data_IF_006024861172
#
_entry.id   IF_006024861172
#
_cell.length_a   1.000
_cell.length_b   1.000
_cell.length_c   1.000
_cell.angle_alpha   90.00
_cell.angle_beta   90.00
_cell.angle_gamma   90.00
#
_symmetry.space_group_name_H-M   'P 1'
#
loop_
_entity.id
_entity.type
_entity.pdbx_description
1 polymer ?
#
# COMPACT_ATOMS: atom_id res chain seq x y z
N UNK A 1 33.99 -76.47 46.71
CA UNK A 1 33.79 -76.42 47.97
C UNK A 1 32.86 -74.84 48.13
N UNK A 2 31.49 -75.18 48.79
CA UNK A 2 31.02 -73.93 49.16
C UNK A 2 30.14 -72.98 48.42
N UNK A 3 29.22 -72.96 47.51
CA UNK A 3 27.88 -72.43 48.54
C UNK A 3 27.76 -71.29 48.48
N UNK A 4 26.34 -70.45 48.15
CA UNK A 4 25.22 -69.86 48.88
C UNK A 4 25.18 -67.77 48.17
N UNK A 5 24.53 -67.72 48.58
CA UNK A 5 23.46 -66.90 47.54
C UNK A 5 23.24 -65.34 47.62
N UNK A 6 22.30 -65.46 47.09
CA UNK A 6 20.73 -64.02 47.82
C UNK A 6 21.31 -62.50 47.25
N UNK A 7 20.86 -61.77 47.24
CA UNK A 7 19.54 -61.17 46.83
C UNK A 7 18.67 -60.11 46.41
N UNK A 8 17.95 -59.19 45.32
CA UNK A 8 18.31 -57.74 45.65
C UNK A 8 16.83 -57.33 44.57
N UNK A 9 15.51 -57.42 45.19
CA UNK A 9 14.46 -56.59 43.65
C UNK A 9 14.61 -55.20 44.34
N UNK A 10 13.62 -54.73 43.21
CA UNK A 10 12.39 -53.52 43.14
C UNK A 10 13.35 -52.31 42.01
N UNK A 11 12.22 -51.99 41.29
CA UNK A 11 12.06 -50.90 41.29
C UNK A 11 12.96 -49.57 40.17
N UNK A 12 12.87 -48.94 39.39
CA UNK A 12 12.05 -48.32 38.80
C UNK A 12 12.94 -46.91 37.91
N UNK A 13 12.34 -46.36 37.33
CA UNK A 13 12.39 -44.80 36.50
C UNK A 13 13.00 -44.34 35.16
N UNK A 14 11.90 -44.39 34.79
CA UNK A 14 12.17 -43.49 32.99
C UNK A 14 13.06 -42.33 33.28
N UNK A 15 13.83 -41.99 32.14
CA UNK A 15 14.33 -40.45 32.27
C UNK A 15 14.85 -40.57 30.73
N UNK A 16 13.55 -39.31 30.12
CA UNK A 16 14.14 -38.59 28.50
C UNK A 16 14.86 -37.70 29.09
N UNK A 17 15.81 -37.36 27.87
CA UNK A 17 15.91 -35.55 27.40
C UNK A 17 16.10 -35.89 26.36
N UNK A 18 15.02 -35.30 25.56
CA UNK A 18 14.97 -33.71 24.83
C UNK A 18 16.07 -33.21 24.29
N UNK A 19 15.68 -33.31 23.07
CA UNK A 19 16.04 -32.80 21.94
C UNK A 19 15.63 -31.24 21.86
N UNK A 20 16.30 -30.44 22.24
CA UNK A 20 15.61 -29.12 21.98
C UNK A 20 15.81 -28.52 20.65
N UNK A 21 14.59 -28.54 20.15
CA UNK A 21 14.22 -28.24 18.98
C UNK A 21 14.20 -26.36 19.01
N UNK A 22 15.13 -25.63 18.62
CA UNK A 22 14.86 -24.43 18.78
C UNK A 22 14.10 -23.35 17.58
N UNK A 23 12.96 -23.44 17.82
CA UNK A 23 11.36 -23.09 17.06
C UNK A 23 12.34 -21.80 17.14
N UNK A 24 12.50 -20.78 16.16
CA UNK A 24 13.07 -19.63 15.85
C UNK A 24 11.81 -19.24 15.18
N UNK A 25 10.65 -18.55 15.85
CA UNK A 25 9.41 -17.91 15.44
C UNK A 25 10.24 -16.60 14.58
N UNK A 26 10.27 -16.63 13.22
CA UNK A 26 10.49 -15.10 12.67
C UNK A 26 9.03 -14.91 12.30
N UNK A 27 8.87 -13.38 13.41
CA UNK A 27 7.74 -12.28 13.42
C UNK A 27 8.02 -12.00 11.58
N UNK A 28 6.90 -12.56 11.04
CA UNK A 28 6.51 -11.80 9.78
C UNK A 28 6.35 -10.63 9.99
N UNK A 29 7.29 -9.40 9.69
CA UNK A 29 7.10 -8.57 9.76
C UNK A 29 5.92 -7.46 8.52
N UNK A 30 4.74 -7.75 8.39
CA UNK A 30 3.74 -6.87 7.67
C UNK A 30 4.38 -5.95 6.58
N UNK A 31 4.76 -6.73 5.48
CA UNK A 31 4.92 -5.27 4.55
C UNK A 31 4.19 -4.34 4.11
N UNK A 32 4.53 -2.69 4.41
CA UNK A 32 3.80 -1.71 3.97
C UNK A 32 3.09 -1.85 2.80
N UNK A 33 2.32 -1.58 2.28
CA UNK A 33 1.72 -2.13 0.88
C UNK A 33 0.90 -0.69 0.67
N UNK A 34 1.18 0.39 -0.26
CA UNK A 34 0.04 1.28 -0.99
C UNK A 34 -1.36 0.50 -1.70
N UNK A 35 -0.64 -0.66 -2.19
CA UNK A 35 -1.83 -1.13 -3.23
C UNK A 35 -3.27 -1.43 -2.64
N UNK A 36 -4.39 -1.33 -3.63
CA UNK A 36 -5.61 -1.54 -2.96
C UNK A 36 -6.71 0.06 -3.25
N UNK A 37 -7.73 0.32 -3.17
CA UNK A 37 -8.98 1.03 -3.74
C UNK A 37 -8.84 1.94 -2.07
N UNK A 38 -8.33 3.27 -3.11
CA UNK A 38 -8.78 4.27 -1.88
C UNK A 38 -9.48 5.29 -2.26
N UNK A 39 -10.20 5.85 -1.67
CA UNK A 39 -11.52 6.47 -1.57
C UNK A 39 -11.08 8.16 -1.30
N UNK A 40 -10.73 8.91 -2.53
CA UNK A 40 -10.47 10.44 -3.11
C UNK A 40 -10.79 11.57 -2.23
N UNK A 41 -10.44 12.34 -1.41
CA UNK A 41 -11.09 13.36 -0.68
C UNK A 41 -10.77 14.57 -0.98
N UNK A 42 -11.71 15.28 -1.38
CA UNK A 42 -11.49 17.00 -1.96
C UNK A 42 -10.38 17.43 -0.76
N UNK A 43 -9.42 17.86 -0.80
CA UNK A 43 -8.81 18.98 0.00
C UNK A 43 -9.48 20.23 0.42
N UNK A 44 -10.14 20.57 -0.64
CA UNK A 44 -11.09 22.09 -0.24
C UNK A 44 -12.37 22.01 0.05
N UNK A 45 -13.10 21.24 -0.49
CA UNK A 45 -14.29 20.79 0.04
C UNK A 45 -14.58 19.49 1.41
N UNK A 46 -13.46 18.68 1.16
CA UNK A 46 -13.81 17.38 2.23
C UNK A 46 -14.30 16.19 1.86
N UNK A 47 -14.62 16.56 0.58
CA UNK A 47 -16.05 15.79 0.32
C UNK A 47 -15.14 14.31 -0.44
N UNK A 48 -15.78 13.29 -0.86
CA UNK A 48 -15.25 12.19 -1.82
C UNK A 48 -15.44 12.64 -2.73
N UNK A 49 -14.70 12.51 -3.32
CA UNK A 49 -14.09 12.62 -5.00
C UNK A 49 -14.94 11.50 -5.87
N UNK A 50 -14.38 10.43 -5.51
CA UNK A 50 -14.06 8.93 -6.52
C UNK A 50 -13.06 7.84 -5.66
N UNK A 51 -13.00 6.93 -6.35
CA UNK A 51 -11.79 5.65 -5.93
C UNK A 51 -11.32 5.82 -7.06
N UNK A 52 -9.73 5.67 -6.71
CA UNK A 52 -8.52 4.85 -7.33
C UNK A 52 -8.06 3.62 -6.69
N UNK A 53 -7.74 2.66 -7.84
CA UNK A 53 -6.93 1.75 -7.24
C UNK A 53 -5.32 1.69 -8.23
N UNK A 54 -5.21 1.24 -6.98
CA UNK A 54 -2.97 1.33 -6.49
C UNK A 54 -2.99 0.38 -6.86
N UNK A 55 -2.49 -0.46 -8.25
CA UNK A 55 -1.62 -1.53 -8.53
C UNK A 55 0.03 -1.41 -8.18
N UNK A 56 1.00 -2.79 -8.10
CA UNK A 56 2.17 -2.64 -8.47
C UNK A 56 2.45 -3.42 -9.36
N UNK A 57 3.38 -3.38 -10.03
CA UNK A 57 3.88 -4.42 -11.25
C UNK A 57 5.74 -3.92 -11.16
N UNK A 58 6.43 -4.99 -11.03
CA UNK A 58 7.83 -4.81 -10.68
C UNK A 58 8.50 -3.71 -9.88
N UNK A 59 8.13 -3.47 -8.68
CA UNK A 59 8.42 -2.44 -7.60
C UNK A 59 7.67 -1.03 -8.01
N UNK A 60 7.15 -1.48 -9.19
CA UNK A 60 6.64 0.22 -9.53
C UNK A 60 5.25 0.48 -9.12
N UNK A 61 4.62 1.51 -8.59
CA UNK A 61 3.02 1.82 -7.91
C UNK A 61 2.55 2.85 -9.35
N UNK A 62 1.00 2.50 -9.87
CA UNK A 62 0.54 3.04 -10.50
C UNK A 62 -1.20 3.04 -9.79
N UNK A 63 -2.08 3.99 -10.35
CA UNK A 63 -3.13 5.20 -9.51
C UNK A 63 -4.28 4.97 -10.90
N UNK A 64 -5.27 3.90 -10.97
CA UNK A 64 -6.41 4.23 -12.08
C UNK A 64 -7.23 4.77 -11.32
N UNK A 65 -8.53 5.73 -11.94
CA UNK A 65 -9.65 5.77 -11.51
C UNK A 65 -10.49 4.48 -12.05
N UNK A 66 -11.33 4.32 -10.82
CA UNK A 66 -11.97 3.62 -11.07
C UNK A 66 -13.44 3.58 -10.84
N UNK A 67 -13.81 4.94 -10.46
CA UNK A 67 -14.99 5.06 -10.16
C UNK A 67 -15.13 7.02 -9.81
N UNK A 68 -15.70 7.64 -10.01
CA UNK A 68 -15.90 8.99 -9.61
C UNK A 68 -17.64 8.89 -9.06
N UNK A 69 -17.31 10.10 -8.09
CA UNK A 69 -19.05 10.78 -7.50
C UNK A 69 -19.21 12.04 -7.72
N UNK A 70 -17.99 12.97 -8.44
CA UNK A 70 -18.68 13.69 -9.08
C UNK A 70 -19.55 13.59 -10.66
N UNK A 71 -20.81 14.50 -10.51
CA UNK A 71 -21.69 14.05 -11.77
C UNK A 71 -21.48 14.54 -12.94
N UNK A 72 -20.54 15.51 -13.51
CA UNK A 72 -20.20 15.08 -14.76
C UNK A 72 -19.58 14.25 -15.43
N UNK A 73 -18.42 13.54 -13.73
CA UNK A 73 -17.49 12.57 -14.52
C UNK A 73 -18.39 11.51 -15.00
N UNK A 74 -19.24 11.18 -14.10
CA UNK A 74 -20.12 9.89 -14.01
C UNK A 74 -20.69 10.06 -15.17
N UNK A 75 -21.21 10.95 -15.78
CA UNK A 75 -21.50 11.40 -17.50
C UNK A 75 -20.31 10.74 -18.68
N UNK A 76 -19.63 10.32 -18.02
CA UNK A 76 -18.33 10.07 -19.06
C UNK A 76 -17.41 10.97 -19.57
N UNK A 77 -17.59 12.04 -18.23
CA UNK A 77 -16.35 12.97 -18.77
C UNK A 77 -14.85 12.78 -19.41
N UNK A 78 -14.18 13.56 -20.42
CA UNK A 78 -12.53 13.38 -20.64
C UNK A 78 -12.18 14.16 -20.62
N UNK A 79 -10.94 14.24 -19.96
CA UNK A 79 -10.05 14.95 -20.17
C UNK A 79 -9.25 15.95 -21.01
N UNK A 80 -10.56 17.08 -21.49
CA UNK A 80 -10.16 17.91 -22.10
C UNK A 80 -8.86 18.56 -22.57
N UNK A 81 -8.64 19.13 -21.07
CA UNK A 81 -7.09 19.81 -20.43
C UNK A 81 -6.14 18.89 -21.03
N UNK A 82 -6.08 17.85 -20.72
CA UNK A 82 -5.06 16.69 -20.79
C UNK A 82 -3.84 17.32 -22.35
N UNK A 83 -2.78 17.30 -22.19
CA UNK A 83 -1.83 17.63 -22.97
C UNK A 83 -1.21 16.64 -23.98
N UNK A 84 -1.12 15.19 -22.91
CA UNK A 84 -0.51 13.58 -23.45
C UNK A 84 -1.62 12.88 -24.02
N UNK A 85 -1.18 11.75 -24.09
CA UNK A 85 -1.65 10.40 -24.58
C UNK A 85 -3.33 10.19 -23.68
N UNK A 86 -3.60 10.83 -22.96
CA UNK A 86 -4.86 10.53 -22.29
C UNK A 86 -5.87 11.84 -22.43
N UNK A 87 -5.38 13.04 -23.43
CA UNK A 87 -6.31 13.78 -24.02
C UNK A 87 -7.39 13.71 -24.61
N UNK A 88 -8.57 13.56 -24.41
CA UNK A 88 -10.34 13.31 -24.78
C UNK A 88 -10.69 11.73 -24.26
N UNK A 89 -9.18 11.40 -23.54
CA UNK A 89 -9.46 10.06 -23.03
C UNK A 89 -10.94 10.86 -21.39
N UNK A 90 -11.40 9.44 -21.30
CA UNK A 90 -12.33 8.87 -20.31
C UNK A 90 -11.75 8.93 -19.06
N UNK A 91 -12.08 10.13 -18.11
CA UNK A 91 -11.39 10.07 -16.48
C UNK A 91 -11.66 8.64 -15.86
N UNK A 92 -12.86 7.94 -16.17
CA UNK A 92 -13.06 6.89 -15.15
C UNK A 92 -11.98 5.70 -16.14
N UNK A 93 -11.56 5.13 -15.95
CA UNK A 93 -10.46 4.07 -16.11
C UNK A 93 -9.36 4.85 -16.89
N UNK A 94 -8.95 6.28 -16.49
CA UNK A 94 -7.84 6.74 -16.52
C UNK A 94 -6.89 6.28 -15.44
N UNK A 95 -5.38 6.45 -16.14
CA UNK A 95 -3.40 6.32 -15.16
C UNK A 95 -3.69 7.50 -14.98
N UNK A 96 -3.99 7.88 -12.92
CA UNK A 96 -3.53 9.32 -12.85
C UNK A 96 -1.94 9.46 -12.35
N UNK A 97 -1.58 8.60 -11.47
CA UNK A 97 -0.85 7.97 -10.55
C UNK A 97 0.38 6.97 -11.43
N UNK A 98 1.66 7.19 -11.99
CA UNK A 98 2.46 6.65 -12.67
C UNK A 98 3.72 6.66 -11.72
N UNK A 99 4.69 5.46 -11.75
CA UNK A 99 6.06 5.78 -11.70
C UNK A 99 6.85 5.46 -10.62
N UNK A 100 6.19 5.57 -9.21
CA UNK A 100 5.78 5.54 -7.73
C UNK A 100 6.82 4.48 -7.50
N UNK A 101 8.33 4.27 -6.64
CA UNK A 101 8.52 3.38 -6.31
C UNK A 101 9.01 3.47 -4.25
N UNK A 102 8.47 2.63 -3.63
CA UNK A 102 9.18 2.47 -2.70
C UNK A 102 10.86 3.41 -2.23
N UNK A 103 10.70 4.46 -1.64
CA UNK A 103 12.07 5.05 -1.18
C UNK A 103 12.12 5.14 0.39
N UNK A 104 11.29 4.55 1.37
CA UNK A 104 11.36 4.46 2.53
C UNK A 104 10.46 3.40 3.47
N UNK A 105 10.46 3.87 4.52
CA UNK A 105 9.31 2.91 5.78
C UNK A 105 8.16 3.96 5.39
N UNK A 106 7.23 2.89 4.44
CA UNK A 106 5.25 3.68 4.43
C UNK A 106 5.74 4.51 3.25
N UNK A 107 6.92 4.74 2.86
CA UNK A 107 6.84 5.76 1.61
C UNK A 107 7.45 5.59 0.58
N UNK A 108 6.95 5.92 -0.73
CA UNK A 108 7.17 6.35 -2.08
C UNK A 108 6.92 7.38 -2.87
N UNK A 109 8.29 7.88 -3.38
CA UNK A 109 8.41 9.07 -4.45
C UNK A 109 8.52 8.33 -5.71
N UNK A 110 9.09 9.15 -6.67
CA UNK A 110 9.88 9.45 -8.23
C UNK A 110 9.16 9.07 -9.03
N UNK A 111 7.24 9.12 -8.66
CA UNK A 111 6.39 9.21 -9.65
C UNK A 111 5.99 10.38 -9.73
N UNK A 112 4.38 10.87 -10.44
CA UNK A 112 3.75 11.66 -10.71
C UNK A 112 2.46 11.41 -11.06
N UNK A 113 1.86 12.60 -10.80
CA UNK A 113 0.38 12.80 -10.71
C UNK A 113 -0.56 13.59 -11.66
N UNK A 114 -1.35 12.69 -12.55
CA UNK A 114 -1.87 13.90 -13.59
C UNK A 114 -3.28 14.47 -12.78
N UNK A 115 -4.21 15.84 -12.73
CA UNK A 115 -4.61 16.26 -12.34
C UNK A 115 -5.82 16.61 -13.68
N UNK A 116 -6.49 15.47 -13.84
CA UNK A 116 -7.32 16.20 -14.89
C UNK A 116 -8.37 17.05 -15.59
N UNK A 117 -8.23 18.15 -13.84
CA UNK A 117 -9.29 19.01 -13.93
C UNK A 117 -8.42 20.26 -14.54
N UNK A 118 -7.53 20.03 -14.81
CA UNK A 118 -6.53 21.14 -15.01
C UNK A 118 -5.55 20.81 -16.58
N UNK A 119 -5.48 19.41 -16.41
CA UNK A 119 -4.59 18.83 -17.22
C UNK A 119 -3.02 18.40 -17.00
N UNK A 120 -2.88 19.29 -15.71
CA UNK A 120 -1.48 19.21 -15.73
C UNK A 120 -0.69 17.86 -14.93
N UNK A 121 0.31 17.44 -15.15
CA UNK A 121 1.11 16.24 -14.27
C UNK A 121 2.35 17.51 -13.15
N UNK A 122 2.53 16.62 -12.38
CA UNK A 122 3.08 16.96 -10.92
C UNK A 122 4.06 15.89 -10.29
N UNK A 123 5.13 16.18 -10.05
CA UNK A 123 5.87 15.37 -9.13
C UNK A 123 5.27 14.90 -8.13
N UNK A 124 4.94 13.35 -7.99
CA UNK A 124 4.14 13.11 -6.67
C UNK A 124 5.28 12.23 -6.05
N UNK A 125 4.42 12.02 -4.06
CA UNK A 125 5.01 11.58 -3.48
C UNK A 125 4.13 10.70 -2.72
N UNK A 126 4.18 9.52 -1.90
CA UNK A 126 2.84 9.01 -1.34
C UNK A 126 3.58 9.05 -0.09
N UNK A 127 2.77 8.66 1.45
CA UNK A 127 2.97 8.28 2.44
C UNK A 127 1.47 7.68 3.12
N UNK A 128 1.76 6.21 3.73
CA UNK A 128 0.95 5.48 4.59
C UNK A 128 1.06 6.24 5.72
N UNK A 129 -0.15 5.71 6.30
CA UNK A 129 -0.37 6.68 8.06
C UNK A 129 -1.56 5.94 8.29
N UNK A 130 -1.70 6.10 9.76
CA UNK A 130 -3.21 5.68 10.56
C UNK A 130 -2.80 4.20 10.43
N UNK A 131 -2.07 3.44 10.42
CA UNK A 131 -1.78 1.81 10.16
C UNK A 131 -2.25 1.57 9.23
N UNK A 132 -2.01 2.24 8.08
CA UNK A 132 -2.57 2.22 6.75
C UNK A 132 -3.77 2.55 6.02
N UNK A 133 -4.54 2.91 6.89
CA UNK A 133 -5.99 3.13 6.86
C UNK A 133 -6.13 5.13 5.80
N UNK A 134 -4.75 5.92 5.70
CA UNK A 134 -4.91 6.41 5.21
C UNK A 134 -3.56 6.94 4.10
N UNK A 135 -3.58 7.19 3.24
CA UNK A 135 -2.63 7.64 2.17
C UNK A 135 -2.37 9.16 2.08
N UNK A 136 -1.39 9.63 2.40
CA UNK A 136 -0.94 11.18 2.04
C UNK A 136 -1.07 10.87 0.79
N UNK A 137 -1.08 11.92 -0.35
CA UNK A 137 -0.87 11.63 -1.86
C UNK A 137 -0.41 13.11 -2.05
N UNK A 138 0.97 13.77 -2.16
CA UNK A 138 1.14 15.04 -2.62
C UNK A 138 1.81 15.59 -3.95
N UNK A 139 1.43 16.05 -4.69
CA UNK A 139 1.54 16.53 -6.16
C UNK A 139 2.50 18.22 -5.28
N UNK A 140 3.48 18.25 -6.45
CA UNK A 140 4.28 19.61 -6.44
C UNK A 140 4.74 19.90 -7.63
N UNK A 141 5.14 21.37 -7.83
CA UNK A 141 6.28 21.39 -8.63
C UNK A 141 7.66 21.81 -8.77
N UNK A 142 8.71 21.27 -9.21
CA UNK A 142 9.95 21.52 -8.80
C UNK A 142 10.32 20.89 -7.19
N UNK A 143 10.40 21.74 -5.90
CA UNK A 143 10.59 21.13 -4.95
C UNK A 143 9.26 20.85 -4.45
N UNK A 144 9.01 19.36 -3.22
CA UNK A 144 7.96 19.23 -2.37
C UNK A 144 7.37 19.82 -1.39
N UNK A 145 7.90 21.38 -1.19
CA UNK A 145 7.36 22.28 -0.30
C UNK A 145 6.29 22.86 -1.02
N UNK A 146 6.35 23.43 -2.70
CA UNK A 146 5.42 23.81 -3.45
C UNK A 146 4.43 23.02 -4.11
N UNK A 147 3.36 22.58 -3.19
CA UNK A 147 3.06 21.74 -3.61
C UNK A 147 1.35 21.72 -2.74
N UNK A 148 0.58 20.56 -3.19
CA UNK A 148 -0.79 20.08 -2.00
C UNK A 148 -0.68 18.38 -2.15
N UNK A 149 -1.36 18.24 -0.73
CA UNK A 149 -1.40 17.04 -0.30
C UNK A 149 -2.55 16.63 0.02
N UNK A 150 -3.39 15.31 -0.70
CA UNK A 150 -4.38 14.96 -0.63
C UNK A 150 -4.33 13.62 0.64
N UNK A 151 -5.68 13.74 1.54
CA UNK A 151 -5.16 12.36 2.36
C UNK A 151 -6.39 11.29 1.17
N UNK A 152 -6.42 10.51 1.07
CA UNK A 152 -7.28 9.33 0.79
C UNK A 152 -6.93 8.14 1.73
N UNK A 153 -8.31 7.65 2.08
CA UNK A 153 -8.84 6.99 2.47
C UNK A 153 -8.99 5.59 2.67
N UNK A 154 -8.05 4.22 2.95
CA UNK A 154 -8.99 2.88 2.27
C UNK A 154 -10.19 2.50 2.33
N UNK A 155 -10.37 2.22 0.86
CA UNK A 155 -11.92 1.36 0.89
C UNK A 155 -11.82 0.15 1.46
N UNK A 156 -12.60 -0.14 2.46
CA UNK A 156 -12.83 -1.54 2.89
C UNK A 156 -13.32 -2.40 2.47
#
# INVERSE_FOLDING_TARGET
MRHHPSHGITRGMRAAMFVAALLGSAAAFAQSNPAGIWKTIDDSTGKPRGLVEISEKEGVYSGKVIKSFVEDEVKSKVCDKCTDARKDQPIIGMTILTGLRKSGDNEWSGGEILDPENGKVYKSKMSLADNGSKLNVRGFIGISLLGRTQTWVRER
#
